data_IF_214253044267
#
_entry.id   IF_214253044267
#
_cell.length_a   1.000
_cell.length_b   1.000
_cell.length_c   1.000
_cell.angle_alpha   90.00
_cell.angle_beta   90.00
_cell.angle_gamma   90.00
#
_symmetry.space_group_name_H-M   'P 1'
#
loop_
_entity.id
_entity.type
_entity.pdbx_description
1 polymer ?
#
# COMPACT_ATOMS: atom_id res chain seq x y z
N UNK A 1 -8.77 -10.62 20.03
CA UNK A 1 -9.58 -9.50 20.12
C UNK A 1 -8.87 -8.96 18.33
N UNK A 2 -10.39 -8.53 17.51
CA UNK A 2 -9.84 -8.46 16.21
C UNK A 2 -8.47 -6.91 16.18
N UNK A 3 -7.40 -6.72 15.08
CA UNK A 3 -6.72 -6.47 14.82
C UNK A 3 -7.35 -5.20 14.24
N UNK A 4 -7.07 -3.56 14.04
CA UNK A 4 -7.38 -2.57 13.50
C UNK A 4 -6.04 -2.42 12.71
N UNK A 5 -6.33 -2.73 11.54
CA UNK A 5 -4.95 -2.40 10.37
C UNK A 5 -5.18 -1.41 9.33
N UNK A 6 -4.11 0.27 9.47
CA UNK A 6 -4.21 0.97 8.73
C UNK A 6 -3.36 0.93 7.43
N UNK A 7 -3.99 1.33 6.35
CA UNK A 7 -2.99 1.70 5.67
C UNK A 7 -2.98 3.24 5.06
N UNK A 8 -1.99 4.21 4.69
CA UNK A 8 -2.17 5.30 4.52
C UNK A 8 -1.03 5.64 3.52
N UNK A 9 -1.08 6.29 2.48
CA UNK A 9 -0.15 7.01 1.59
C UNK A 9 -0.24 8.10 2.08
N UNK A 10 0.80 8.62 2.64
CA UNK A 10 1.03 10.42 3.20
C UNK A 10 1.60 11.17 2.17
N UNK A 11 1.98 10.94 1.15
CA UNK A 11 2.45 12.12 -0.22
C UNK A 11 3.86 12.60 0.81
N UNK A 12 4.21 12.45 1.39
CA UNK A 12 5.27 13.34 2.80
C UNK A 12 5.30 12.92 4.25
N UNK A 13 5.66 12.15 5.21
CA UNK A 13 5.32 12.07 6.44
C UNK A 13 6.07 13.64 7.12
N UNK A 14 6.90 14.61 7.04
CA UNK A 14 7.21 15.67 6.84
C UNK A 14 6.11 16.38 7.09
N UNK A 15 5.38 16.87 5.72
CA UNK A 15 4.51 17.99 5.82
C UNK A 15 2.69 17.00 6.63
N UNK A 16 2.62 15.92 7.07
CA UNK A 16 1.50 15.62 7.68
C UNK A 16 2.05 15.88 9.43
N UNK A 17 2.86 15.36 9.58
CA UNK A 17 3.22 15.56 10.77
C UNK A 17 3.19 17.07 11.74
N UNK A 18 3.31 18.23 10.49
CA UNK A 18 3.05 19.15 11.29
C UNK A 18 1.23 19.73 11.05
N UNK A 19 0.67 18.43 10.40
CA UNK A 19 -0.36 18.79 10.62
C UNK A 19 -1.78 17.97 11.03
N UNK A 20 -0.65 17.86 12.17
CA UNK A 20 -1.04 17.15 13.72
C UNK A 20 -1.38 15.44 13.60
N UNK A 21 -0.21 14.67 12.80
CA UNK A 21 -0.35 13.41 12.11
C UNK A 21 -0.56 12.58 13.46
N UNK A 22 -0.29 13.02 14.56
CA UNK A 22 0.42 12.40 15.83
C UNK A 22 -1.00 12.41 16.24
N UNK A 23 -1.59 13.74 16.74
CA UNK A 23 -3.41 13.82 17.17
C UNK A 23 -4.25 12.75 16.35
N UNK A 24 -4.46 12.61 15.08
CA UNK A 24 -5.08 11.50 14.19
C UNK A 24 -4.38 9.77 14.78
N UNK A 25 -3.41 10.02 14.56
CA UNK A 25 -2.64 8.42 14.89
C UNK A 25 -3.08 8.10 16.63
N UNK A 26 -3.45 9.17 17.80
CA UNK A 26 -4.05 8.55 18.66
C UNK A 26 -5.10 8.56 19.02
N UNK A 27 -5.97 9.23 18.23
CA UNK A 27 -7.79 9.46 17.77
C UNK A 27 -8.07 7.84 16.93
N UNK A 28 -7.58 7.33 16.12
CA UNK A 28 -7.79 6.40 15.29
C UNK A 28 -6.98 4.96 16.37
N UNK A 29 -6.43 5.03 16.97
CA UNK A 29 -5.33 4.03 17.49
C UNK A 29 -5.54 2.57 17.01
N UNK A 30 -5.15 2.84 15.73
CA UNK A 30 -5.02 1.29 15.17
C UNK A 30 -3.83 0.57 15.59
N UNK A 31 -3.82 -0.67 15.92
CA UNK A 31 -3.01 -1.71 16.32
C UNK A 31 -1.85 -2.01 14.88
N UNK A 32 -2.29 -1.17 13.98
CA UNK A 32 -0.76 -1.15 13.28
C UNK A 32 -1.16 -0.52 12.03
N UNK A 33 -0.11 0.77 11.78
CA UNK A 33 0.22 1.56 10.61
C UNK A 33 0.39 1.65 9.84
N UNK A 34 0.73 1.03 8.22
CA UNK A 34 1.27 1.30 7.31
C UNK A 34 0.99 2.34 6.26
N UNK A 35 2.40 2.77 6.24
CA UNK A 35 2.63 3.95 5.65
C UNK A 35 3.23 3.91 4.19
N UNK A 36 3.12 4.87 3.03
CA UNK A 36 3.62 5.01 1.60
C UNK A 36 3.88 6.40 1.59
N UNK A 37 4.87 6.32 0.42
CA UNK A 37 5.28 8.01 0.62
C UNK A 37 6.11 8.59 1.57
N UNK A 38 6.69 8.03 2.70
CA UNK A 38 7.02 8.76 3.64
C UNK A 38 7.94 10.11 3.27
N UNK A 39 8.83 9.99 1.87
CA UNK A 39 9.53 10.96 1.54
C UNK A 39 10.42 11.69 2.10
N UNK A 40 11.19 10.87 3.13
CA UNK A 40 12.15 11.12 4.10
C UNK A 40 13.04 10.13 4.51
N UNK A 41 14.13 10.22 5.11
CA UNK A 41 14.72 9.11 5.19
C UNK A 41 14.35 8.72 6.64
N UNK A 42 15.06 7.56 7.01
CA UNK A 42 14.83 6.88 8.32
C UNK A 42 14.44 7.31 9.44
N UNK A 43 15.85 8.19 10.04
CA UNK A 43 15.71 9.41 11.14
C UNK A 43 14.86 10.31 10.85
N UNK A 44 14.54 11.14 9.57
CA UNK A 44 13.32 11.86 9.61
C UNK A 44 12.41 11.39 9.58
N UNK A 45 11.73 10.34 9.70
CA UNK A 45 10.36 9.19 9.84
C UNK A 45 10.49 9.22 11.31
N UNK A 46 11.39 8.92 12.48
CA UNK A 46 11.56 8.81 13.82
C UNK A 46 11.07 9.76 14.35
N UNK A 47 12.26 11.48 13.44
CA UNK A 47 12.17 12.31 14.02
C UNK A 47 10.18 13.25 13.94
N UNK A 48 9.64 12.73 13.00
CA UNK A 48 7.92 13.06 12.57
C UNK A 48 7.35 12.21 13.76
N UNK A 49 7.38 11.24 13.77
CA UNK A 49 6.73 10.64 15.02
C UNK A 49 6.91 11.21 16.06
N UNK A 50 7.90 11.66 16.92
CA UNK A 50 8.35 11.83 17.90
C UNK A 50 7.14 12.16 18.83
N UNK A 51 6.93 11.84 20.14
CA UNK A 51 6.14 12.09 20.50
C UNK A 51 4.90 10.57 20.43
N UNK A 52 4.98 9.70 19.69
CA UNK A 52 4.00 8.52 19.40
C UNK A 52 4.52 7.78 20.11
N UNK A 53 4.20 7.38 21.77
CA UNK A 53 3.93 6.14 22.40
C UNK A 53 3.33 4.88 22.34
N UNK A 54 3.83 4.06 22.36
CA UNK A 54 2.81 2.55 22.40
C UNK A 54 3.62 1.51 21.30
N UNK A 55 4.44 2.69 20.11
CA UNK A 55 4.57 2.24 19.08
C UNK A 55 5.48 1.26 18.65
N UNK A 56 6.17 0.33 18.15
CA UNK A 56 7.49 -0.05 17.63
C UNK A 56 7.18 0.44 16.14
N UNK A 57 8.47 1.14 15.44
CA UNK A 57 8.54 2.27 14.36
C UNK A 57 9.42 1.49 13.32
N UNK A 58 8.86 1.30 11.91
CA UNK A 58 9.81 0.41 11.17
C UNK A 58 10.04 1.44 9.47
N UNK A 59 10.71 1.58 9.17
CA UNK A 59 11.05 2.36 7.62
C UNK A 59 12.16 1.98 6.99
N UNK A 60 11.23 2.41 5.74
CA UNK A 60 13.10 1.39 4.75
C UNK A 60 12.48 2.75 3.99
N UNK A 61 13.35 3.32 3.79
CA UNK A 61 13.95 4.80 2.79
C UNK A 61 14.40 4.56 1.99
N UNK A 62 13.94 5.42 0.35
CA UNK A 62 14.88 5.58 -0.53
C UNK A 62 16.19 6.03 -0.57
N UNK A 63 16.98 5.37 -1.55
CA UNK A 63 18.62 6.06 -1.20
C UNK A 63 18.44 7.33 -1.70
N UNK A 64 17.46 7.86 -3.17
CA UNK A 64 17.13 8.92 -3.40
C UNK A 64 16.19 9.75 -2.23
N UNK A 65 17.00 10.68 -1.87
CA UNK A 65 16.18 11.75 -0.80
C UNK A 65 14.85 12.98 -1.41
N UNK A 66 13.91 12.51 -0.14
CA UNK A 66 12.66 13.15 -0.59
C UNK A 66 11.47 12.37 -1.66
N UNK A 67 11.78 10.71 -1.75
CA UNK A 67 11.49 10.28 -2.74
C UNK A 67 10.49 8.59 -2.21
N UNK A 68 9.64 8.17 -2.81
CA UNK A 68 9.13 6.89 -2.06
C UNK A 68 9.16 6.73 -0.85
N UNK A 69 9.43 5.72 -0.18
CA UNK A 69 9.46 5.10 1.38
C UNK A 69 8.56 4.73 2.16
N UNK A 70 8.41 3.51 2.61
CA UNK A 70 7.44 2.86 3.60
C UNK A 70 7.55 2.74 4.91
N UNK A 71 6.94 2.60 5.77
CA UNK A 71 6.69 2.71 7.09
C UNK A 71 5.77 1.86 7.64
N UNK A 72 6.13 0.60 8.92
CA UNK A 72 5.13 0.35 9.55
C UNK A 72 5.42 1.20 11.20
N UNK A 73 4.00 0.95 11.86
CA UNK A 73 4.17 0.84 13.13
C UNK A 73 3.03 0.28 13.74
N UNK A 74 3.57 -0.65 15.00
CA UNK A 74 2.83 -1.57 15.55
C UNK A 74 2.66 -1.88 16.75
N UNK A 75 1.82 -2.00 17.48
CA UNK A 75 1.78 -1.79 19.04
C UNK A 75 2.43 -3.05 19.32
N UNK A 76 2.12 -5.07 18.50
CA UNK A 76 3.31 -5.74 18.87
C UNK A 76 4.38 -5.65 18.70
N UNK A 77 5.28 -5.89 19.20
CA UNK A 77 6.84 -6.04 17.82
C UNK A 77 6.60 -7.52 17.25
N UNK A 78 6.73 -6.84 16.18
CA UNK A 78 7.29 -8.38 14.91
C UNK A 78 8.71 -9.45 15.54
N UNK A 79 8.16 -10.33 15.07
CA UNK A 79 9.72 -11.39 15.23
C UNK A 79 11.01 -11.30 14.32
N UNK A 80 10.26 -10.50 13.08
CA UNK A 80 11.77 -9.72 12.04
C UNK A 80 10.73 -8.73 11.83
N UNK A 81 11.81 -7.99 11.04
CA UNK A 81 11.27 -6.95 9.46
C UNK A 81 12.04 -7.27 8.81
N UNK A 82 11.82 -7.16 6.82
CA UNK A 82 12.86 -7.39 5.93
C UNK A 82 12.41 -6.09 5.10
N UNK A 83 13.55 -5.02 4.91
CA UNK A 83 13.56 -4.50 3.74
C UNK A 83 13.57 -5.02 2.36
N UNK A 84 12.67 -4.50 1.27
CA UNK A 84 12.51 -5.01 -0.01
C UNK A 84 12.06 -6.36 -0.56
N UNK A 85 12.17 -6.89 -1.80
CA UNK A 85 12.48 -8.37 -2.31
C UNK A 85 12.92 -8.61 -2.44
N UNK A 86 14.24 -8.21 -1.98
CA UNK A 86 15.75 -9.05 -2.12
C UNK A 86 16.37 -9.36 -3.80
N UNK A 87 15.25 -8.11 -4.59
CA UNK A 87 15.88 -7.68 -5.69
C UNK A 87 16.44 -6.33 -5.95
N UNK A 88 18.49 -6.63 -5.68
CA UNK A 88 18.39 -5.13 -5.77
C UNK A 88 18.16 -4.19 -6.90
N UNK A 89 18.00 -4.23 -8.15
CA UNK A 89 16.81 -3.09 -8.97
C UNK A 89 15.72 -2.85 -8.31
N UNK A 90 15.07 -3.56 -7.62
CA UNK A 90 13.67 -3.55 -6.71
C UNK A 90 13.84 -2.43 -5.54
N UNK A 91 15.25 -2.37 -5.19
CA UNK A 91 14.69 -2.38 -3.52
C UNK A 91 15.78 -0.90 -3.24
N UNK A 92 16.27 -0.06 -4.06
CA UNK A 92 16.69 1.21 -4.00
C UNK A 92 15.62 2.43 -3.50
N UNK A 93 14.55 2.09 -4.03
CA UNK A 93 13.46 2.90 -3.62
C UNK A 93 12.75 2.90 -2.14
N UNK A 94 13.06 2.18 -1.34
CA UNK A 94 12.26 2.07 -0.22
C UNK A 94 10.63 1.42 -0.19
N UNK A 95 10.34 0.41 -1.77
CA UNK A 95 8.95 0.48 -1.39
C UNK A 95 8.77 -0.87 -0.96
N UNK A 96 9.21 -1.75 -0.44
CA UNK A 96 8.60 -2.73 0.08
C UNK A 96 8.97 -2.68 2.11
N UNK A 97 8.14 -3.25 2.92
CA UNK A 97 8.51 -3.27 4.05
C UNK A 97 7.65 -4.37 5.08
N UNK A 98 8.29 -5.41 5.48
CA UNK A 98 7.41 -6.88 5.82
C UNK A 98 7.80 -6.88 7.29
N UNK A 99 6.39 -7.03 7.91
CA UNK A 99 6.53 -7.52 9.34
C UNK A 99 6.28 -9.24 9.61
N UNK A 100 7.14 -9.69 10.40
CA UNK A 100 6.60 -10.94 10.51
C UNK A 100 5.98 -10.88 11.80
N UNK A 101 4.85 -11.23 11.74
CA UNK A 101 4.28 -11.84 13.19
C UNK A 101 4.18 -13.38 13.49
N UNK A 102 3.50 -13.74 14.79
CA UNK A 102 3.18 -14.77 14.58
C UNK A 102 2.57 -15.92 13.86
N UNK A 103 1.64 -14.99 13.13
CA UNK A 103 0.48 -15.87 12.86
C UNK A 103 0.43 -15.26 11.23
N UNK A 104 0.75 -14.44 10.59
CA UNK A 104 0.73 -13.96 9.45
C UNK A 104 2.24 -13.27 9.10
N UNK A 105 2.54 -12.66 7.74
CA UNK A 105 3.27 -11.61 7.40
C UNK A 105 2.76 -10.37 6.52
N UNK A 106 2.88 -9.11 7.48
CA UNK A 106 2.19 -7.68 7.18
C UNK A 106 3.83 -7.56 6.02
N UNK A 107 2.69 -6.81 4.36
CA UNK A 107 3.83 -5.92 3.67
C UNK A 107 3.10 -4.50 3.52
N UNK A 108 3.68 -3.86 3.93
CA UNK A 108 2.99 -2.73 3.02
C UNK A 108 4.16 -2.33 1.77
N UNK A 109 3.36 -1.63 0.72
CA UNK A 109 3.86 -1.45 -0.06
C UNK A 109 3.39 -0.49 -1.48
N UNK A 110 4.58 0.60 -1.48
CA UNK A 110 3.78 1.67 -2.81
C UNK A 110 4.96 1.06 -3.89
N UNK A 111 3.55 0.61 -5.29
CA UNK A 111 3.64 -0.08 -5.71
C UNK A 111 4.04 1.52 -7.05
N UNK A 112 5.81 0.45 -7.63
CA UNK A 112 5.97 1.62 -8.83
C UNK A 112 4.77 2.36 -10.18
N UNK A 113 4.36 3.63 -9.97
CA UNK A 113 3.67 4.25 -10.85
C UNK A 113 4.26 4.18 -12.34
N UNK A 114 3.27 4.01 -13.31
CA UNK A 114 3.99 3.94 -14.42
C UNK A 114 4.54 5.33 -15.08
N UNK A 115 3.79 6.28 -14.22
CA UNK A 115 4.39 7.87 -15.25
C UNK A 115 3.49 8.07 -16.40
N UNK A 116 3.26 9.73 -16.23
CA UNK A 116 2.91 10.04 -17.65
C UNK A 116 3.96 9.23 -19.08
N UNK A 117 2.72 8.66 -19.79
CA UNK A 117 3.65 8.29 -21.16
C UNK A 117 3.80 7.13 -20.85
N UNK A 118 3.33 6.49 -20.23
CA UNK A 118 3.43 4.95 -19.64
C UNK A 118 5.14 4.58 -19.51
N UNK A 119 5.61 5.49 -19.33
CA UNK A 119 7.39 5.34 -19.82
C UNK A 119 7.94 4.77 -18.89
N UNK A 120 7.38 4.42 -17.49
CA UNK A 120 7.67 3.12 -16.64
C UNK A 120 6.87 2.07 -16.49
N UNK A 121 6.36 1.22 -17.31
CA UNK A 121 5.02 0.24 -17.79
C UNK A 121 5.99 -0.82 -18.13
N UNK A 122 6.93 -0.96 -18.96
CA UNK A 122 7.58 -2.30 -19.04
C UNK A 122 8.21 -2.75 -17.36
N UNK A 123 8.77 -1.90 -16.90
CA UNK A 123 9.08 -1.98 -15.13
C UNK A 123 8.46 -2.66 -14.64
N UNK A 124 7.57 -1.28 -14.39
CA UNK A 124 6.07 -1.82 -13.55
C UNK A 124 5.47 -3.65 -13.33
N UNK A 125 5.56 -4.14 -14.73
CA UNK A 125 5.74 -4.89 -15.38
C UNK A 125 6.07 -6.14 -14.99
N UNK A 126 7.62 -5.97 -14.54
CA UNK A 126 9.04 -6.86 -13.93
C UNK A 126 8.58 -6.85 -12.29
N UNK A 127 8.31 -5.81 -12.12
CA UNK A 127 7.91 -5.41 -10.57
C UNK A 127 7.22 -6.28 -10.12
N UNK A 128 5.63 -6.19 -10.40
CA UNK A 128 4.25 -6.57 -10.37
C UNK A 128 4.82 -8.23 -9.95
N UNK A 129 5.19 -8.47 -11.03
CA UNK A 129 5.84 -9.99 -10.95
C UNK A 129 6.85 -10.49 -10.09
N UNK A 130 7.70 -9.42 -9.91
CA UNK A 130 8.77 -10.36 -9.09
C UNK A 130 7.76 -9.72 -7.13
N UNK A 131 7.12 -8.91 -6.66
CA UNK A 131 6.36 -8.62 -5.94
C UNK A 131 5.67 -9.66 -5.46
N UNK A 132 4.81 -10.55 -6.57
CA UNK A 132 3.92 -11.98 -6.74
C UNK A 132 4.72 -12.74 -6.40
N UNK A 133 5.63 -12.96 -6.47
CA UNK A 133 6.81 -14.21 -6.17
C UNK A 133 7.48 -14.03 -5.06
N UNK A 134 7.60 -13.09 -4.32
CA UNK A 134 7.65 -12.79 -3.27
C UNK A 134 6.38 -12.73 -1.73
N UNK A 135 5.59 -12.49 -2.03
CA UNK A 135 4.47 -12.93 -1.49
C UNK A 135 3.69 -14.34 -1.31
N UNK A 136 4.23 -15.56 -2.29
CA UNK A 136 3.83 -16.63 -2.93
C UNK A 136 5.01 -17.61 -1.89
N UNK A 137 6.37 -16.86 -2.23
CA UNK A 137 7.11 -17.41 -1.16
C UNK A 137 7.29 -17.68 0.46
N UNK A 138 7.08 -16.01 0.91
CA UNK A 138 6.64 -16.00 2.40
C UNK A 138 5.10 -16.92 2.97
N UNK A 139 3.71 -17.03 1.57
CA UNK A 139 3.02 -18.06 1.82
C UNK A 139 3.10 -19.24 2.25
N UNK A 140 4.02 -19.73 1.79
CA UNK A 140 4.50 -20.95 1.96
C UNK A 140 4.66 -21.32 3.55
N UNK A 141 5.33 -19.94 4.55
CA UNK A 141 5.44 -20.41 5.73
C UNK A 141 4.05 -20.08 6.57
N UNK A 142 3.24 -18.75 6.06
CA UNK A 142 2.37 -17.99 7.10
C UNK A 142 1.30 -17.39 5.95
N UNK A 143 0.17 -16.97 6.13
CA UNK A 143 -0.60 -16.07 5.36
C UNK A 143 0.20 -14.81 5.18
N UNK A 144 -0.09 -14.32 4.45
CA UNK A 144 0.28 -12.31 3.54
C UNK A 144 -0.79 -12.11 3.89
N UNK A 145 -0.61 -10.72 4.79
CA UNK A 145 -1.81 -9.75 4.56
C UNK A 145 -0.80 -8.44 3.49
N UNK A 146 -0.85 -8.10 2.30
CA UNK A 146 -0.45 -6.94 1.79
C UNK A 146 -1.36 -5.69 2.18
N UNK A 147 -0.95 -4.82 2.24
CA UNK A 147 -1.79 -3.34 1.93
C UNK A 147 -0.53 -2.26 1.65
N UNK A 148 -1.12 -1.11 0.90
CA UNK A 148 -0.66 -0.06 0.31
C UNK A 148 -1.14 0.73 -0.97
N UNK A 149 -0.36 1.74 -1.49
CA UNK A 149 -0.99 2.18 -2.96
C UNK A 149 -0.11 1.07 -3.89
N UNK A 150 -1.16 0.39 -4.46
CA UNK A 150 -1.05 -0.23 -5.09
C UNK A 150 -0.49 0.58 -6.90
N UNK A 151 -1.39 1.33 -7.17
CA UNK A 151 -0.72 2.30 -8.36
C UNK A 151 -1.83 1.82 -9.66
N UNK A 152 -2.43 1.28 -9.14
CA UNK A 152 -4.00 0.56 -9.96
C UNK A 152 -5.20 0.63 -9.80
N UNK A 153 -6.18 0.93 -10.26
CA UNK A 153 -7.55 0.55 -9.86
C UNK A 153 -8.21 -0.67 -11.03
N UNK A 154 -8.52 -1.69 -10.38
CA UNK A 154 -8.59 -3.08 -10.79
C UNK A 154 -9.46 -2.82 -11.80
N UNK A 155 -11.00 -2.70 -11.46
CA UNK A 155 -11.94 -2.46 -11.92
C UNK A 155 -12.68 -1.36 -12.82
N UNK A 156 -13.34 -1.33 -13.80
CA UNK A 156 -14.27 -0.54 -14.04
C UNK A 156 -14.83 0.58 -12.78
N UNK A 157 -15.31 0.27 -11.78
CA UNK A 157 -15.74 1.18 -11.06
C UNK A 157 -15.04 1.46 -9.81
N UNK A 158 -13.55 1.34 -10.21
CA UNK A 158 -12.83 1.36 -9.02
C UNK A 158 -12.30 2.90 -9.85
N UNK A 159 -12.75 3.62 -10.99
CA UNK A 159 -11.96 4.97 -10.98
C UNK A 159 -13.21 5.44 -12.10
N UNK A 160 -13.54 6.69 -11.87
CA UNK A 160 -14.17 7.78 -12.72
C UNK A 160 -13.72 7.95 -13.95
N UNK A 161 -14.48 7.56 -15.22
CA UNK A 161 -14.21 8.03 -16.25
C UNK A 161 -13.25 6.91 -16.57
N UNK A 162 -13.76 5.73 -16.49
CA UNK A 162 -12.99 4.29 -16.56
C UNK A 162 -12.20 4.41 -18.36
N UNK A 163 -13.65 4.76 -19.35
CA UNK A 163 -13.10 4.29 -20.79
C UNK A 163 -12.32 5.30 -21.09
N UNK A 164 -12.11 6.17 -20.77
CA UNK A 164 -11.57 7.74 -20.86
C UNK A 164 -10.07 7.23 -20.49
N UNK A 165 -10.03 6.67 -19.52
CA UNK A 165 -8.50 6.20 -19.29
C UNK A 165 -7.56 5.23 -18.99
N UNK A 166 -8.37 4.03 -19.92
CA UNK A 166 -8.04 2.74 -20.30
C UNK A 166 -7.12 2.46 -21.65
N UNK A 167 -5.51 1.78 -21.21
CA UNK A 167 -4.51 2.15 -21.85
C UNK A 167 -4.06 3.62 -22.26
N UNK A 168 -4.26 4.37 -21.16
CA UNK A 168 -3.81 5.76 -21.92
C UNK A 168 -3.46 6.43 -20.77
N UNK A 169 -3.85 6.35 -19.29
CA UNK A 169 -3.36 6.67 -18.06
C UNK A 169 -2.73 5.41 -17.43
N UNK A 170 -1.49 5.90 -16.52
CA UNK A 170 -0.86 5.13 -15.70
C UNK A 170 -1.91 4.33 -14.06
N UNK A 171 -1.90 3.34 -14.06
CA UNK A 171 -2.97 3.05 -13.50
C UNK A 171 -3.99 2.37 -13.54
N UNK A 172 -4.42 2.53 -15.02
CA UNK A 172 -5.51 1.74 -15.72
C UNK A 172 -5.32 1.59 -17.28
N UNK A 173 -4.52 0.60 -17.41
CA UNK A 173 -4.07 0.08 -18.40
C UNK A 173 -3.82 -1.82 -18.71
N UNK A 174 -4.07 -2.07 -19.28
CA UNK A 174 -3.88 -3.64 -19.42
C UNK A 174 -3.15 -4.64 -18.61
N UNK A 175 -2.06 -3.99 -18.94
CA UNK A 175 -0.93 -4.60 -18.04
C UNK A 175 -0.49 -4.17 -16.60
N UNK A 176 -1.50 -3.41 -16.50
CA UNK A 176 -1.45 -2.70 -14.34
C UNK A 176 -2.63 -3.70 -13.97
N UNK A 177 -3.64 -3.81 -14.87
CA UNK A 177 -4.90 -4.74 -14.39
C UNK A 177 -4.38 -6.15 -14.19
N UNK A 178 -3.54 -6.14 -15.47
CA UNK A 178 -2.98 -8.18 -15.66
C UNK A 178 -2.41 -8.21 -14.34
N UNK A 179 -1.19 -7.48 -13.83
CA UNK A 179 -0.77 -7.27 -12.78
C UNK A 179 -1.31 -7.63 -11.49
N UNK A 180 -2.76 -6.82 -11.18
CA UNK A 180 -3.81 -6.85 -9.94
C UNK A 180 -4.29 -8.51 -10.73
N UNK A 181 -4.94 -8.90 -11.61
CA UNK A 181 -5.60 -10.52 -11.82
C UNK A 181 -4.56 -11.06 -11.43
N UNK A 182 -3.15 -10.95 -11.67
CA UNK A 182 -2.20 -12.46 -11.11
C UNK A 182 -2.05 -12.16 -9.47
N UNK A 183 -2.21 -10.97 -9.13
CA UNK A 183 -2.55 -11.06 -7.56
C UNK A 183 -3.79 -12.25 -7.08
N UNK A 184 -4.81 -11.90 -7.59
CA UNK A 184 -6.04 -12.55 -7.32
C UNK A 184 -5.72 -14.32 -7.66
N UNK A 185 -5.48 -14.53 -8.74
CA UNK A 185 -5.30 -15.63 -9.49
C UNK A 185 -4.21 -16.52 -8.92
N UNK A 186 -3.45 -15.83 -7.95
CA UNK A 186 -1.99 -16.44 -7.04
C UNK A 186 -2.60 -16.69 -5.14
N UNK A 187 -3.43 -16.47 -5.42
CA UNK A 187 -4.09 -16.63 -4.26
C UNK A 187 -4.55 -15.31 -3.20
N UNK A 188 -4.61 -14.48 -3.43
CA UNK A 188 -5.02 -13.17 -2.81
C UNK A 188 -6.32 -12.58 -3.05
N UNK A 189 -7.06 -12.30 -1.78
CA UNK A 189 -8.01 -11.97 -1.94
C UNK A 189 -8.07 -10.14 -1.86
N UNK A 190 -8.85 -9.47 -2.84
CA UNK A 190 -9.16 -8.10 -2.45
C UNK A 190 -10.29 -7.69 -1.41
N UNK A 191 -9.48 -7.44 -0.29
CA UNK A 191 -10.88 -7.81 1.14
C UNK A 191 -11.83 -6.45 1.09
N UNK A 192 -11.45 -5.38 0.62
CA UNK A 192 -12.86 -4.77 0.08
C UNK A 192 -14.04 -4.90 -0.88
N UNK A 193 -13.25 -5.40 -2.08
CA UNK A 193 -14.19 -6.06 -2.68
C UNK A 193 -15.22 -7.30 -2.18
N UNK A 194 -14.18 -7.62 -1.76
CA UNK A 194 -14.95 -9.27 -1.11
C UNK A 194 -16.12 -8.90 -0.27
N UNK A 195 -16.40 -7.54 0.88
CA UNK A 195 -17.49 -7.35 1.36
C UNK A 195 -17.97 -6.09 0.84
N UNK A 196 -17.90 -5.54 -0.13
CA UNK A 196 -18.46 -4.38 -0.92
C UNK A 196 -18.34 -4.63 -2.17
N UNK A 197 -18.46 -5.69 -3.10
CA UNK A 197 -18.27 -6.13 -4.56
C UNK A 197 -18.91 -5.13 -5.79
N UNK A 198 -19.81 -4.50 -5.35
CA UNK A 198 -20.57 -3.33 -5.91
C UNK A 198 -20.69 -2.01 -5.33
N UNK A 199 -19.52 -1.43 -4.14
CA UNK A 199 -19.75 -0.18 -4.09
C UNK A 199 -18.53 0.86 -4.38
N UNK A 200 -18.84 1.90 -5.08
CA UNK A 200 -17.93 2.77 -6.09
C UNK A 200 -17.28 3.21 -4.63
N UNK A 201 -16.75 3.19 -4.53
CA UNK A 201 -14.96 4.27 -3.47
C UNK A 201 -14.16 4.31 -4.06
N UNK A 202 -13.39 5.70 -3.50
CA UNK A 202 -11.81 6.13 -4.09
C UNK A 202 -11.36 6.19 -3.04
N UNK A 203 -10.21 6.05 -3.00
CA UNK A 203 -9.00 6.21 -1.76
C UNK A 203 -8.31 7.47 -2.31
N UNK A 204 -8.37 7.94 -3.89
CA UNK A 204 -7.61 8.90 -4.32
C UNK A 204 -8.11 9.63 -5.00
N UNK A 205 -7.78 11.41 -5.06
CA UNK A 205 -8.15 12.24 -6.20
C UNK A 205 -7.37 13.18 -6.53
N UNK A 206 -7.35 13.52 -7.74
CA UNK A 206 -6.25 14.34 -8.56
C UNK A 206 -6.57 15.73 -7.54
N UNK A 207 -5.14 16.62 -7.50
CA UNK A 207 -5.26 18.28 -6.81
C UNK A 207 -5.78 18.74 -8.01
N UNK A 208 -5.97 19.06 -9.17
CA UNK A 208 -6.44 19.72 -10.25
C UNK A 208 -7.61 19.57 -10.71
N UNK A 209 -8.43 20.44 -11.19
CA UNK A 209 -9.85 20.24 -11.94
C UNK A 209 -10.95 20.06 -10.51
N UNK A 210 -10.85 20.50 -9.02
CA UNK A 210 -11.49 20.06 -8.03
C UNK A 210 -12.14 18.20 -8.02
N UNK A 211 -10.94 17.67 -8.22
CA UNK A 211 -11.79 16.10 -8.56
C UNK A 211 -12.25 16.13 -7.38
N UNK A 212 -11.60 15.99 -6.16
CA UNK A 212 -12.06 15.53 -4.93
C UNK A 212 -14.01 16.07 -4.37
N UNK A 213 -14.09 17.27 -4.46
CA UNK A 213 -15.48 17.66 -4.61
C UNK A 213 -16.49 17.38 -5.64
N UNK A 214 -15.66 16.85 -6.67
CA UNK A 214 -16.57 16.06 -7.90
C UNK A 214 -16.68 14.77 -7.64
N UNK A 215 -15.96 14.05 -6.51
CA UNK A 215 -15.69 12.95 -6.09
C UNK A 215 -15.19 12.08 -8.22
N UNK A 216 -14.11 12.67 -8.74
CA UNK A 216 -13.42 12.32 -9.90
C UNK A 216 -12.26 11.33 -9.44
N UNK A 217 -12.44 10.42 -9.02
CA UNK A 217 -11.59 9.60 -7.85
C UNK A 217 -11.10 8.47 -8.42
N UNK A 218 -10.34 7.77 -7.75
CA UNK A 218 -9.70 6.35 -8.04
C UNK A 218 -9.50 5.45 -6.41
N UNK A 219 -9.65 4.02 -6.78
CA UNK A 219 -9.46 3.22 -5.76
C UNK A 219 -7.78 2.39 -6.32
N UNK A 220 -6.92 3.41 -5.62
CA UNK A 220 -5.14 2.72 -5.69
C UNK A 220 -4.70 2.15 -4.49
N UNK A 221 -5.45 2.02 -3.28
CA UNK A 221 -4.82 1.79 -2.27
C UNK A 221 -5.82 0.79 -1.82
N UNK A 222 -5.56 -0.64 -1.43
CA UNK A 222 -5.85 -2.13 -1.00
C UNK A 222 -5.22 -2.71 0.57
N UNK A 223 -6.02 -3.72 0.40
CA UNK A 223 -5.62 -4.74 1.29
C UNK A 223 -5.60 -5.55 0.78
N UNK A 224 -4.90 -6.75 0.04
CA UNK A 224 -4.89 -8.22 -0.22
C UNK A 224 -4.56 -9.12 0.80
N UNK A 225 -5.26 -10.18 1.17
CA UNK A 225 -5.27 -10.62 2.14
C UNK A 225 -5.01 -12.46 1.22
N UNK A 226 -4.37 -12.98 1.80
CA UNK A 226 -4.43 -14.73 1.82
C UNK A 226 -5.54 -14.96 1.82
N UNK A 227 -6.04 -15.78 0.61
CA UNK A 227 -7.50 -16.59 0.65
C UNK A 227 -7.75 -17.39 1.92
N UNK A 228 -7.01 -17.91 2.82
CA UNK A 228 -6.94 -18.84 3.51
C UNK A 228 -6.96 -18.16 4.79
N UNK A 229 -6.42 -16.61 5.04
CA UNK A 229 -6.86 -15.80 6.26
C UNK A 229 -7.99 -15.19 5.98
N UNK A 230 -8.73 -15.24 4.77
CA UNK A 230 -9.79 -14.49 4.60
C UNK A 230 -11.44 -14.34 5.42
N UNK A 231 -11.32 -15.88 6.02
CA UNK A 231 -12.41 -16.21 7.03
C UNK A 231 -11.74 -15.10 8.31
N UNK A 232 -11.12 -14.69 9.12
CA UNK A 232 -10.76 -13.81 9.76
C UNK A 232 -10.39 -12.45 9.90
N UNK A 233 -10.96 -12.12 8.58
CA UNK A 233 -11.53 -10.57 8.04
C UNK A 233 -12.74 -10.33 8.49
N UNK A 234 -12.85 -9.05 9.34
CA UNK A 234 -13.97 -8.90 10.13
C UNK A 234 -15.02 -7.85 9.37
N UNK A 235 -13.76 -6.90 8.35
CA UNK A 235 -14.28 -6.05 7.49
C UNK A 235 -13.44 -5.65 6.94
N UNK A 236 -13.55 -4.69 5.41
CA UNK A 236 -12.70 -3.99 5.16
C UNK A 236 -13.35 -2.43 4.10
N UNK A 237 -12.57 -1.19 4.80
CA UNK A 237 -13.48 0.20 4.18
C UNK A 237 -12.25 0.89 3.96
N UNK A 238 -12.34 2.10 3.33
CA UNK A 238 -11.66 3.46 2.43
C UNK A 238 -12.57 4.43 3.33
#
# INVERSE_FOLDING_TARGET
>A
MAQKLISWNLNGIRAVAKKGLIDILHSVNADVYCFQETKAQDDQVLEALTGLEGYHIYSFSAIKEGYSGTAILTKEKPISVTNGLGVEEHDDEGRVLTAEFKDYYLITTYVPNSKSGLLRLPYRKVWDAALLSYMQELEKTKPVIICGDLNVAHQPLDLKNDKANFNKTAGYTEQEIGGMDNYIKGGFTDSFRHFYPNEEKYSWWSYRMNARAKNVGWRLDYFLVSDGLMNRVEDAFI
#
